data_IF_742777787216
#
_entry.id   IF_742777787216
#
_cell.length_a   1.000
_cell.length_b   1.000
_cell.length_c   1.000
_cell.angle_alpha   90.00
_cell.angle_beta   90.00
_cell.angle_gamma   90.00
#
_symmetry.space_group_name_H-M   'P 1'
#
loop_
_entity.id
_entity.type
_entity.pdbx_description
1 polymer ?
#
# COMPACT_ATOMS: atom_id res chain seq x y z
N UNK A 1 4.04 46.83 27.46
CA UNK A 1 5.03 46.08 26.25
C UNK A 1 4.48 44.69 26.20
N UNK A 2 4.27 44.43 27.36
CA UNK A 2 4.70 43.09 27.69
C UNK A 2 3.17 41.99 27.65
N UNK A 3 2.07 43.16 28.00
CA UNK A 3 0.56 42.47 27.71
C UNK A 3 0.75 42.42 25.87
N UNK A 4 0.92 43.94 25.50
CA UNK A 4 0.20 43.57 24.11
C UNK A 4 1.39 42.36 23.52
N UNK A 5 2.22 42.01 23.24
CA UNK A 5 2.87 40.72 23.00
C UNK A 5 2.14 39.88 23.21
N UNK A 6 1.45 39.37 24.19
CA UNK A 6 0.72 37.94 25.08
C UNK A 6 -0.60 38.22 24.18
N UNK A 7 -1.45 39.43 23.60
CA UNK A 7 -2.38 39.07 22.93
C UNK A 7 -2.22 39.27 21.36
N UNK A 8 -0.86 39.52 21.09
CA UNK A 8 -0.54 38.93 19.90
C UNK A 8 -0.53 37.61 19.44
N UNK A 9 0.64 37.14 20.18
CA UNK A 9 0.66 35.62 20.32
C UNK A 9 -0.59 34.59 20.18
N UNK A 10 -1.42 35.56 21.59
CA UNK A 10 -3.00 34.50 21.60
C UNK A 10 -3.88 34.68 20.27
N UNK A 11 -3.79 35.58 19.73
CA UNK A 11 -4.72 35.96 18.06
C UNK A 11 -3.76 35.12 17.09
N UNK A 12 -2.51 35.58 17.12
CA UNK A 12 -2.10 34.47 16.29
C UNK A 12 -1.91 32.65 16.48
N UNK A 13 -2.31 32.34 17.29
CA UNK A 13 -2.15 30.89 17.53
C UNK A 13 -3.93 30.73 17.86
N UNK A 14 -4.93 31.47 17.92
CA UNK A 14 -6.54 31.30 17.42
C UNK A 14 -6.63 31.52 15.76
N UNK A 15 -5.97 32.24 15.54
CA UNK A 15 -6.19 32.39 14.15
C UNK A 15 -5.31 31.14 13.26
N UNK A 16 -4.01 30.36 13.98
CA UNK A 16 -3.68 29.27 13.12
C UNK A 16 -4.41 27.95 13.47
N UNK A 17 -5.40 28.00 14.57
CA UNK A 17 -6.35 26.91 14.97
C UNK A 17 -7.63 26.82 14.19
N UNK A 18 -7.85 27.97 14.00
CA UNK A 18 -9.03 28.85 12.54
C UNK A 18 -8.94 28.00 11.10
N UNK A 19 -7.48 28.14 10.81
CA UNK A 19 -7.04 28.04 9.05
C UNK A 19 -6.79 26.27 9.68
N UNK A 20 -6.11 25.55 10.89
CA UNK A 20 -5.97 24.32 10.37
C UNK A 20 -7.56 23.29 10.58
N UNK A 21 -8.29 24.31 11.48
CA UNK A 21 -9.90 23.61 11.41
C UNK A 21 -10.68 23.65 10.04
N UNK A 22 -10.19 24.91 9.51
CA UNK A 22 -10.86 25.14 8.50
C UNK A 22 -10.44 24.29 7.06
N UNK A 23 -9.00 24.21 7.29
CA UNK A 23 -8.50 22.94 6.16
C UNK A 23 -9.03 22.06 6.36
N UNK A 24 -8.88 21.37 7.67
CA UNK A 24 -9.28 19.70 7.96
C UNK A 24 -10.82 19.29 7.88
N UNK A 25 -11.81 20.56 7.49
CA UNK A 25 -13.13 20.52 6.97
C UNK A 25 -13.02 20.74 5.94
N UNK A 26 -12.26 21.16 4.97
CA UNK A 26 -12.15 21.10 3.54
C UNK A 26 -11.74 19.56 3.03
N UNK A 27 -10.99 18.88 3.73
CA UNK A 27 -10.12 17.88 3.32
C UNK A 27 -11.67 16.63 3.60
N UNK A 28 -12.26 16.64 4.55
CA UNK A 28 -13.50 15.69 5.26
C UNK A 28 -14.31 15.85 4.10
N UNK A 29 -15.03 16.56 3.50
CA UNK A 29 -16.09 16.75 2.78
C UNK A 29 -15.38 16.44 1.34
N UNK A 30 -14.32 16.84 1.09
CA UNK A 30 -13.68 16.00 -0.52
C UNK A 30 -13.63 14.93 -0.26
N UNK A 31 -12.87 14.40 1.12
CA UNK A 31 -12.78 12.41 1.30
C UNK A 31 -13.99 12.22 1.29
N UNK A 32 -15.27 12.43 1.85
CA UNK A 32 -16.59 11.79 1.98
C UNK A 32 -16.83 12.32 0.63
N UNK A 33 -16.74 13.01 -0.54
CA UNK A 33 -17.30 12.78 -2.18
C UNK A 33 -16.64 11.88 -2.49
N UNK A 34 -15.35 11.76 -2.70
CA UNK A 34 -14.32 10.75 -3.41
C UNK A 34 -14.88 9.39 -2.91
N UNK A 35 -15.28 9.23 -1.62
CA UNK A 35 -15.70 7.89 -0.92
C UNK A 35 -17.27 7.34 -1.35
N UNK A 36 -18.03 8.26 -1.81
CA UNK A 36 -19.05 8.15 -2.00
C UNK A 36 -19.24 8.03 -3.73
N UNK A 37 -18.34 8.40 -4.41
CA UNK A 37 -18.38 7.98 -5.92
C UNK A 37 -17.64 6.50 -6.12
N UNK A 38 -16.71 6.01 -4.89
CA UNK A 38 -15.43 4.65 -5.39
C UNK A 38 -16.62 3.59 -4.76
N UNK A 39 -17.85 4.42 -4.00
CA UNK A 39 -19.23 3.44 -3.55
C UNK A 39 -19.73 2.55 -4.85
N UNK A 40 -19.99 3.95 -5.35
CA UNK A 40 -20.98 4.01 -6.73
C UNK A 40 -20.33 3.33 -8.05
N UNK A 41 -19.40 3.15 -8.14
CA UNK A 41 -18.59 2.89 -8.96
C UNK A 41 -18.51 0.78 -8.67
N UNK A 42 -18.01 1.08 -7.35
CA UNK A 42 -18.38 -0.20 -6.81
C UNK A 42 -20.04 -1.18 -7.19
N UNK A 43 -20.51 0.03 -7.19
CA UNK A 43 -22.33 -0.86 -6.84
C UNK A 43 -22.42 -1.09 -8.91
N UNK A 44 -22.22 0.21 -9.48
CA UNK A 44 -22.14 -0.05 -10.71
C UNK A 44 -21.29 -1.19 -11.27
N UNK A 45 -20.01 -1.93 -10.57
CA UNK A 45 -18.86 -2.78 -11.01
C UNK A 45 -20.15 -4.07 -10.41
N UNK A 46 -21.08 -4.53 -9.65
CA UNK A 46 -21.33 -5.03 -9.26
C UNK A 46 -22.71 -5.88 -10.22
N UNK A 47 -22.89 -5.18 -10.61
CA UNK A 47 -24.25 -5.11 -11.50
C UNK A 47 -24.01 -6.13 -12.89
N UNK A 48 -22.85 -6.04 -12.85
CA UNK A 48 -22.00 -5.99 -14.52
C UNK A 48 -21.55 -7.51 -14.34
N UNK A 49 -20.63 -6.85 -12.91
CA UNK A 49 -19.64 -8.09 -12.92
C UNK A 49 -19.06 -8.84 -11.49
N UNK A 50 -17.94 -9.72 -10.77
CA UNK A 50 -18.05 -10.23 -10.08
C UNK A 50 -17.33 -9.52 -9.04
N UNK A 51 -18.07 -8.66 -7.95
CA UNK A 51 -17.21 -8.01 -7.04
C UNK A 51 -16.28 -9.07 -6.13
N UNK A 52 -15.02 -8.60 -5.87
CA UNK A 52 -14.03 -9.42 -5.58
C UNK A 52 -14.36 -11.17 -5.23
N UNK A 53 -13.62 -11.12 -6.84
CA UNK A 53 -13.48 -13.07 -7.56
C UNK A 53 -12.10 -13.01 -6.31
N UNK A 54 -12.73 -14.30 -6.22
CA UNK A 54 -11.35 -15.21 -5.35
C UNK A 54 -10.70 -17.01 -6.46
N UNK A 55 -10.79 -16.68 -7.68
CA UNK A 55 -9.75 -17.53 -8.02
C UNK A 55 -9.10 -16.94 -8.61
N UNK A 56 -8.22 -15.72 -8.86
CA UNK A 56 -7.09 -15.30 -9.28
C UNK A 56 -6.35 -16.20 -7.90
N UNK A 57 -5.16 -16.50 -8.73
CA UNK A 57 -3.81 -17.57 -8.34
C UNK A 57 -2.51 -16.39 -8.59
N UNK A 58 -1.71 -15.83 -7.49
CA UNK A 58 -0.41 -15.29 -8.28
C UNK A 58 0.71 -16.23 -8.23
N UNK A 59 1.31 -16.26 -8.95
CA UNK A 59 2.45 -17.20 -9.11
C UNK A 59 3.78 -16.78 -8.99
N UNK A 60 4.21 -15.50 -8.69
CA UNK A 60 4.92 -14.59 -8.44
C UNK A 60 5.18 -13.79 -7.76
N UNK A 61 5.92 -12.62 -7.10
CA UNK A 61 6.35 -11.81 -6.18
C UNK A 61 7.15 -10.74 -6.61
N UNK A 62 6.74 -9.50 -6.71
CA UNK A 62 7.40 -8.45 -7.72
C UNK A 62 8.39 -8.58 -7.35
N UNK A 63 9.39 -8.31 -6.15
CA UNK A 63 10.65 -8.14 -6.36
C UNK A 63 11.66 -9.48 -6.44
N UNK A 64 11.23 -10.64 -6.38
CA UNK A 64 11.72 -11.62 -6.74
C UNK A 64 11.73 -11.52 -8.18
N UNK A 65 10.49 -11.01 -9.08
CA UNK A 65 10.76 -11.14 -10.30
C UNK A 65 12.06 -9.89 -10.46
N UNK A 66 11.98 -8.47 -9.49
CA UNK A 66 12.72 -7.67 -10.17
C UNK A 66 14.50 -8.52 -9.91
N UNK A 67 14.73 -9.25 -8.66
CA UNK A 67 16.15 -9.71 -8.57
C UNK A 67 16.19 -10.49 -9.74
N UNK A 68 15.48 -12.07 -9.81
CA UNK A 68 15.56 -12.65 -10.85
C UNK A 68 16.16 -12.21 -12.23
N UNK A 69 15.69 -11.36 -12.52
CA UNK A 69 15.55 -10.43 -13.92
C UNK A 69 16.66 -9.21 -14.06
N UNK A 70 17.34 -8.52 -12.85
CA UNK A 70 18.09 -7.69 -12.66
C UNK A 70 19.20 -7.49 -13.55
N UNK A 71 19.58 -8.40 -14.22
CA UNK A 71 20.88 -8.39 -14.81
C UNK A 71 20.38 -8.51 -16.37
N UNK A 72 18.70 -8.93 -16.71
CA UNK A 72 18.12 -9.11 -17.87
C UNK A 72 18.23 -8.14 -18.87
N UNK A 73 18.77 -7.23 -19.64
CA UNK A 73 18.43 -6.56 -20.44
C UNK A 73 18.11 -6.28 -21.70
N UNK A 74 17.68 -7.19 -22.09
CA UNK A 74 16.56 -7.50 -23.37
C UNK A 74 15.64 -9.05 -23.22
N UNK A 75 14.36 -8.72 -23.42
CA UNK A 75 13.86 -10.52 -23.95
C UNK A 75 13.58 -10.88 -24.96
N UNK A 76 13.92 -12.27 -25.41
CA UNK A 76 13.89 -12.67 -26.63
C UNK A 76 12.29 -12.79 -26.40
N UNK A 77 12.20 -13.31 -27.99
CA UNK A 77 10.31 -13.80 -28.06
C UNK A 77 9.97 -15.05 -27.59
N UNK A 78 10.67 -15.96 -27.30
CA UNK A 78 10.41 -17.36 -26.56
C UNK A 78 10.39 -16.45 -25.47
N UNK A 79 10.71 -15.40 -24.11
CA UNK A 79 10.49 -14.70 -23.44
C UNK A 79 9.04 -14.34 -23.33
N UNK A 80 8.18 -14.00 -24.47
CA UNK A 80 6.49 -13.63 -24.25
C UNK A 80 5.61 -14.87 -23.94
N UNK A 81 5.97 -16.23 -24.33
CA UNK A 81 5.85 -17.24 -23.76
C UNK A 81 5.18 -17.48 -22.59
N UNK A 82 6.54 -17.15 -21.61
CA UNK A 82 6.31 -17.42 -20.22
C UNK A 82 5.07 -16.53 -19.55
N UNK A 83 4.18 -16.51 -19.37
CA UNK A 83 3.58 -15.84 -18.99
C UNK A 83 3.29 -15.93 -16.72
N UNK A 84 3.58 -14.93 -16.60
CA UNK A 84 3.08 -14.52 -14.96
C UNK A 84 2.24 -13.99 -14.32
N UNK A 85 1.60 -14.07 -13.02
CA UNK A 85 0.65 -13.97 -12.76
C UNK A 85 0.81 -12.92 -11.47
N UNK A 86 0.44 -11.67 -11.11
CA UNK A 86 1.20 -10.83 -10.31
C UNK A 86 -0.65 -10.48 -9.51
N UNK A 87 -0.12 -9.74 -8.44
CA UNK A 87 -1.20 -9.43 -7.66
C UNK A 87 -0.39 -8.29 -7.04
N UNK A 88 -1.64 -6.96 -7.09
CA UNK A 88 -0.98 -5.77 -6.26
C UNK A 88 -1.97 -4.53 -6.02
N UNK A 89 -1.38 -3.92 -5.42
CA UNK A 89 -2.07 -2.63 -5.04
C UNK A 89 -1.69 -1.56 -6.17
N UNK A 90 -3.07 -0.76 -6.98
CA UNK A 90 -2.28 0.14 -7.64
C UNK A 90 -2.11 1.55 -6.63
N UNK A 91 -0.58 2.05 -6.96
CA UNK A 91 -0.03 2.80 -6.30
C UNK A 91 0.25 3.93 -7.45
N UNK A 92 0.30 4.10 -8.43
CA UNK A 92 0.21 5.21 -10.06
C UNK A 92 -0.27 4.21 -10.60
N UNK A 93 -0.79 5.31 -11.65
CA UNK A 93 -1.52 5.21 -12.83
C UNK A 93 -1.49 6.00 -13.43
N UNK A 94 -0.89 6.05 -14.96
CA UNK A 94 -0.81 7.22 -16.01
C UNK A 94 -1.39 5.82 -17.86
N UNK A 95 -2.73 6.91 -17.67
CA UNK A 95 -3.51 6.71 -19.09
C UNK A 95 -2.72 7.69 -20.40
N UNK A 96 -2.44 7.02 -21.27
CA UNK A 96 -1.81 7.57 -22.40
C UNK A 96 -2.39 6.89 -23.57
N UNK A 97 -3.86 7.54 -23.80
CA UNK A 97 -4.97 7.21 -25.14
C UNK A 97 -5.27 5.36 -24.81
N UNK A 98 -4.60 4.72 -25.92
CA UNK A 98 -4.68 3.21 -25.96
C UNK A 98 -3.88 2.52 -25.19
N UNK A 99 -2.92 3.40 -24.58
CA UNK A 99 -2.13 2.58 -23.32
C UNK A 99 -2.20 3.57 -22.17
N UNK A 100 -1.82 2.16 -21.08
CA UNK A 100 -1.68 2.86 -20.02
C UNK A 100 -0.33 2.32 -18.92
N UNK A 101 0.65 2.80 -18.24
CA UNK A 101 1.08 2.24 -17.75
C UNK A 101 0.53 2.57 -15.83
N UNK A 102 0.68 1.53 -14.90
CA UNK A 102 0.68 1.02 -13.64
C UNK A 102 1.74 1.01 -12.82
N UNK A 103 1.91 1.39 -11.64
CA UNK A 103 2.77 0.62 -10.50
C UNK A 103 2.31 0.05 -9.40
N UNK A 104 2.12 -1.25 -9.89
CA UNK A 104 1.70 -1.93 -8.45
C UNK A 104 2.42 -2.38 -7.32
N UNK A 105 1.76 -2.50 -6.36
CA UNK A 105 2.69 -2.33 -5.24
C UNK A 105 2.14 -3.81 -4.55
N UNK A 106 3.20 -5.23 -4.04
CA UNK A 106 2.88 -6.43 -3.35
C UNK A 106 3.68 -6.30 -1.97
N UNK A 107 3.23 -7.36 -1.14
CA UNK A 107 3.85 -7.38 0.04
C UNK A 107 5.68 -7.16 -0.29
N UNK A 108 6.05 -7.78 -1.45
CA UNK A 108 7.83 -7.67 -1.38
C UNK A 108 8.19 -6.30 -2.04
N UNK A 109 7.54 -5.76 -3.07
CA UNK A 109 8.42 -4.81 -3.40
C UNK A 109 6.68 -4.18 -5.02
N UNK A 110 7.32 -3.60 -5.35
CA UNK A 110 6.63 -2.86 -6.53
C UNK A 110 6.95 -3.39 -8.19
N UNK A 111 6.40 -3.38 -8.63
CA UNK A 111 6.63 -3.63 -10.18
C UNK A 111 6.09 -2.76 -10.90
N UNK A 112 6.37 -2.28 -12.19
CA UNK A 112 5.90 -1.56 -13.31
C UNK A 112 4.49 -2.32 -14.22
N UNK A 113 3.04 -2.09 -14.92
CA UNK A 113 3.02 -2.84 -15.27
C UNK A 113 2.38 -1.61 -16.61
N UNK A 114 2.08 -2.59 -18.07
CA UNK A 114 1.77 -1.92 -19.22
C UNK A 114 0.88 -2.53 -19.42
N UNK A 115 0.06 -1.71 -20.00
CA UNK A 115 -1.51 -2.19 -20.08
C UNK A 115 -1.94 -1.35 -21.67
N UNK A 116 -2.33 -2.27 -22.68
CA UNK A 116 -2.43 -1.83 -24.22
C UNK A 116 -3.82 -2.27 -24.04
N UNK A 117 -4.96 -1.33 -24.75
CA UNK A 117 -5.68 -1.73 -25.37
C UNK A 117 -6.25 -2.79 -26.70
N UNK A 118 -5.01 -3.01 -27.16
CA UNK A 118 -5.03 -3.98 -28.24
C UNK A 118 -4.89 -5.13 -27.37
N UNK A 119 -3.93 -5.60 -26.34
CA UNK A 119 -3.49 -6.85 -25.41
C UNK A 119 -4.95 -6.89 -24.78
N UNK A 120 -5.25 -6.27 -24.21
CA UNK A 120 -6.42 -6.50 -22.72
C UNK A 120 -7.89 -6.88 -23.42
N UNK A 121 -7.83 -6.33 -24.90
CA UNK A 121 -9.23 -5.54 -25.44
C UNK A 121 -9.69 -4.82 -24.45
N UNK A 122 -11.49 -3.66 -25.68
CA UNK A 122 -11.68 -2.97 -25.09
C UNK A 122 -12.31 -2.70 -23.56
N UNK A 123 -13.14 -3.83 -23.58
CA UNK A 123 -14.01 -3.83 -21.81
C UNK A 123 -13.23 -3.56 -21.35
N UNK A 124 -12.44 -4.25 -20.92
CA UNK A 124 -11.30 -4.34 -19.92
C UNK A 124 -9.92 -3.34 -19.73
N UNK A 125 -9.64 -3.12 -20.73
CA UNK A 125 -9.21 -1.70 -20.86
C UNK A 125 -9.89 -0.68 -20.28
N UNK A 126 -11.28 0.05 -21.31
CA UNK A 126 -12.28 1.03 -20.46
C UNK A 126 -12.09 0.77 -18.91
N UNK A 127 -12.25 -0.67 -18.61
CA UNK A 127 -12.69 -0.58 -16.66
C UNK A 127 -11.36 -0.13 -16.51
N UNK A 128 -10.44 -0.75 -16.32
CA UNK A 128 -8.83 -0.61 -15.83
C UNK A 128 -9.22 1.41 -15.73
N UNK A 129 -9.41 1.56 -17.18
CA UNK A 129 -9.52 3.26 -16.77
C UNK A 129 -10.63 4.03 -15.79
N UNK A 130 -11.58 2.93 -14.98
CA UNK A 130 -12.66 3.34 -13.85
C UNK A 130 -11.66 3.08 -12.62
N UNK A 131 -10.82 2.39 -12.47
CA UNK A 131 -9.89 1.70 -11.22
C UNK A 131 -8.65 2.83 -10.42
N UNK A 132 -9.22 3.11 -9.81
CA UNK A 132 -8.63 3.99 -8.62
C UNK A 132 -7.49 3.82 -8.25
N UNK A 133 -6.84 4.81 -7.90
CA UNK A 133 -5.06 4.31 -6.52
C UNK A 133 -5.82 3.73 -5.40
N UNK A 134 -4.91 2.76 -5.15
CA UNK A 134 -5.38 2.10 -3.52
C UNK A 134 -6.14 0.64 -4.28
N UNK A 135 -6.58 0.36 -5.43
CA UNK A 135 -7.16 -1.14 -5.81
C UNK A 135 -6.73 -1.98 -6.34
N UNK A 136 -6.78 -2.92 -5.43
CA UNK A 136 -5.82 -4.69 -5.47
C UNK A 136 -6.62 -4.65 -7.27
N UNK A 137 -5.03 -5.29 -8.32
CA UNK A 137 -5.86 -6.06 -9.51
C UNK A 137 -4.98 -7.12 -9.29
N UNK A 138 -5.31 -8.25 -9.95
CA UNK A 138 -4.39 -9.02 -10.49
C UNK A 138 -4.53 -9.04 -11.85
N UNK A 139 -3.06 -9.49 -12.55
CA UNK A 139 -2.84 -9.00 -14.06
C UNK A 139 -1.57 -10.29 -14.57
N UNK A 140 -1.93 -10.54 -15.64
CA UNK A 140 -1.04 -11.85 -16.12
C UNK A 140 -0.77 -10.92 -17.41
N UNK A 141 0.73 -12.01 -17.97
CA UNK A 141 0.97 -11.02 -18.95
C UNK A 141 2.82 -11.59 -18.95
N UNK A 142 3.51 -11.36 -19.62
CA UNK A 142 4.84 -11.78 -19.82
C UNK A 142 5.72 -10.15 -19.51
N UNK A 143 7.16 -10.42 -19.38
CA UNK A 143 7.97 -9.81 -18.77
C UNK A 143 8.70 -8.70 -20.04
N UNK A 144 8.77 -7.64 -19.65
CA UNK A 144 9.45 -6.92 -20.95
C UNK A 144 10.10 -5.51 -20.31
N UNK A 145 11.28 -5.06 -20.81
CA UNK A 145 11.97 -4.12 -20.72
C UNK A 145 11.22 -2.82 -21.46
N UNK A 146 11.06 -1.87 -20.91
CA UNK A 146 10.65 -0.57 -21.25
C UNK A 146 12.42 0.45 -22.07
N UNK A 147 11.65 0.96 -23.22
CA UNK A 147 13.13 2.11 -23.88
C UNK A 147 13.95 2.37 -22.38
N UNK A 148 13.23 2.74 -21.22
CA UNK A 148 14.03 3.28 -20.35
C UNK A 148 14.68 2.19 -19.86
N UNK A 149 14.63 1.17 -20.10
CA UNK A 149 14.88 0.16 -19.00
C UNK A 149 14.65 -0.44 -17.82
N UNK A 150 13.29 0.03 -17.60
CA UNK A 150 12.34 -0.18 -16.23
C UNK A 150 11.52 -1.97 -16.67
N UNK A 151 12.02 -2.54 -15.87
CA UNK A 151 11.26 -3.82 -16.12
C UNK A 151 9.69 -4.00 -15.61
N UNK A 152 9.32 -4.56 -16.46
CA UNK A 152 7.84 -4.06 -16.74
C UNK A 152 6.60 -5.29 -17.23
N UNK A 153 5.82 -5.74 -16.67
CA UNK A 153 5.06 -6.37 -17.12
C UNK A 153 4.23 -6.16 -18.13
N UNK A 154 4.09 -6.83 -19.10
CA UNK A 154 3.03 -6.98 -19.98
C UNK A 154 1.61 -7.49 -20.18
N UNK A 155 0.61 -6.55 -19.81
CA UNK A 155 -0.68 -7.56 -19.67
C UNK A 155 -0.95 -7.72 -20.81
N UNK A 156 -1.72 -8.79 -20.27
CA UNK A 156 -2.91 -9.97 -21.41
C UNK A 156 -4.10 -9.82 -20.47
N UNK A 157 -3.84 -9.65 -19.44
CA UNK A 157 -5.30 -10.02 -18.83
C UNK A 157 -5.26 -9.13 -17.26
N UNK A 158 -6.10 -8.06 -17.20
CA UNK A 158 -6.27 -7.59 -15.77
C UNK A 158 -7.62 -7.97 -15.55
N UNK A 159 -7.35 -7.90 -13.29
CA UNK A 159 -8.62 -8.15 -12.83
C UNK A 159 -8.75 -7.03 -11.97
N UNK A 160 -9.82 -6.75 -11.43
CA UNK A 160 -10.30 -6.33 -10.44
C UNK A 160 -10.31 -6.98 -9.31
N UNK A 161 -9.11 -7.38 -8.22
CA UNK A 161 -9.60 -8.37 -7.05
C UNK A 161 -10.33 -7.74 -5.72
N UNK A 162 -9.98 -6.42 -5.95
CA UNK A 162 -10.58 -5.25 -4.24
C UNK A 162 -10.63 -4.06 -4.66
N UNK A 163 -11.78 -3.76 -4.69
CA UNK A 163 -11.95 -2.08 -4.41
C UNK A 163 -11.29 -1.50 -3.40
N UNK A 164 -10.46 -0.60 -3.86
CA UNK A 164 -10.01 0.61 -2.44
C UNK A 164 -11.41 1.61 -2.16
N UNK A 165 -12.45 1.95 -1.04
CA UNK A 165 -13.18 2.84 -0.68
C UNK A 165 -12.83 3.89 -0.46
N UNK A 166 -11.77 3.61 0.22
CA UNK A 166 -11.25 5.02 0.94
C UNK A 166 -10.24 5.51 0.28
N UNK A 167 -9.67 6.73 -0.27
CA UNK A 167 -8.63 7.22 -1.01
C UNK A 167 -7.25 6.86 -0.08
N UNK A 168 -6.09 6.98 -0.94
CA UNK A 168 -4.73 6.68 -0.13
C UNK A 168 -4.51 8.33 0.31
N UNK A 169 -3.49 8.82 1.21
CA UNK A 169 -2.81 9.84 1.53
C UNK A 169 -2.14 10.40 0.44
N UNK A 170 -2.25 11.85 0.25
CA UNK A 170 -1.60 12.05 -1.25
C UNK A 170 0.06 11.40 -1.01
N UNK A 171 0.12 11.26 -2.46
CA UNK A 171 1.71 10.60 -2.52
C UNK A 171 2.60 11.25 -1.99
N UNK A 172 2.84 12.47 -1.80
CA UNK A 172 3.88 13.47 -2.02
C UNK A 172 4.74 13.50 -0.38
N UNK A 173 3.44 13.89 0.27
CA UNK A 173 2.88 14.29 2.06
C UNK A 173 2.78 13.04 2.69
N UNK A 174 2.18 11.87 2.52
CA UNK A 174 1.99 10.39 3.26
C UNK A 174 0.84 11.16 4.18
N UNK A 175 1.30 10.11 5.29
CA UNK A 175 1.05 10.50 6.54
C UNK A 175 2.57 11.28 6.87
N UNK A 176 2.35 12.20 7.42
CA UNK A 176 2.84 12.96 8.20
C UNK A 176 3.20 13.23 9.49
N UNK A 177 1.25 13.29 9.76
CA UNK A 177 1.78 13.70 11.31
C UNK A 177 1.48 12.32 12.06
N UNK A 178 2.37 12.40 13.47
CA UNK A 178 2.56 10.96 13.83
C UNK A 178 1.72 10.52 14.78
N UNK A 179 0.49 11.32 14.73
CA UNK A 179 -0.89 10.58 15.64
C UNK A 179 -1.64 9.69 14.61
N UNK A 180 -1.69 10.30 13.28
CA UNK A 180 -2.23 9.74 12.50
C UNK A 180 -1.57 8.26 11.72
N UNK A 181 -0.25 8.33 11.90
CA UNK A 181 0.44 6.95 11.58
C UNK A 181 -0.02 6.34 12.67
N UNK A 182 0.24 6.48 14.10
CA UNK A 182 -0.82 5.19 14.60
C UNK A 182 -1.85 4.99 15.22
N UNK A 183 -2.63 5.86 14.78
CA UNK A 183 -4.02 5.60 14.67
C UNK A 183 -4.67 4.64 13.50
N UNK A 184 -4.01 5.08 12.16
CA UNK A 184 -3.84 4.07 10.88
C UNK A 184 -2.61 3.63 10.42
N UNK A 185 -2.05 2.52 11.59
CA UNK A 185 -1.02 1.93 11.42
C UNK A 185 -1.20 1.06 10.01
N UNK A 186 -2.65 0.52 9.35
CA UNK A 186 -2.20 0.02 8.27
C UNK A 186 -2.22 0.61 6.85
N UNK A 187 -2.83 1.90 7.19
CA UNK A 187 -2.54 3.18 5.72
C UNK A 187 -0.98 3.50 6.24
N UNK A 188 -0.74 3.61 6.80
CA UNK A 188 1.10 4.08 7.14
C UNK A 188 2.01 2.81 6.43
N UNK A 189 1.62 1.50 7.23
CA UNK A 189 1.80 0.64 6.29
C UNK A 189 1.86 0.63 4.52
N UNK A 190 0.97 0.77 3.86
CA UNK A 190 0.55 1.16 2.60
C UNK A 190 1.72 1.84 1.98
N UNK A 191 1.67 3.26 2.63
CA UNK A 191 2.24 4.56 1.80
C UNK A 191 3.69 4.32 2.32
N UNK A 192 4.02 4.09 3.49
CA UNK A 192 5.28 4.47 3.93
C UNK A 192 6.52 3.46 4.24
N UNK A 193 7.47 3.46 3.17
CA UNK A 193 9.01 2.21 3.10
C UNK A 193 9.30 2.03 4.50
N UNK A 194 9.77 3.07 5.05
CA UNK A 194 10.55 3.15 5.91
C UNK A 194 10.04 2.60 7.38
N UNK A 195 8.58 2.79 7.64
CA UNK A 195 7.68 2.32 8.61
C UNK A 195 7.45 0.45 8.50
N UNK A 196 7.27 0.20 6.96
CA UNK A 196 7.38 -1.47 6.27
C UNK A 196 8.75 -2.14 7.25
N UNK A 197 9.87 -1.29 6.64
CA UNK A 197 11.38 -1.85 6.97
C UNK A 197 11.29 -1.31 8.25
N UNK A 198 11.29 -0.94 9.52
CA UNK A 198 10.88 -0.83 10.70
C UNK A 198 10.77 -2.13 11.54
N UNK A 199 9.41 -2.59 10.72
CA UNK A 199 8.37 -3.92 11.15
C UNK A 199 9.11 -4.97 10.84
N UNK A 200 9.47 -4.95 9.82
CA UNK A 200 10.32 -5.86 9.02
C UNK A 200 11.77 -6.66 9.62
N UNK A 201 12.55 -4.98 10.32
CA UNK A 201 13.51 -5.93 10.91
C UNK A 201 13.56 -5.52 12.04
N UNK A 202 11.95 -5.32 13.17
CA UNK A 202 11.79 -5.48 14.16
C UNK A 202 11.62 -7.33 14.58
N UNK A 203 10.82 -7.45 13.25
CA UNK A 203 10.70 -9.41 13.70
C UNK A 203 11.82 -10.01 13.35
N UNK A 204 12.40 -9.40 12.36
CA UNK A 204 13.87 -10.36 12.02
C UNK A 204 14.55 -10.42 13.42
N UNK A 205 14.94 -9.03 13.99
CA UNK A 205 15.61 -9.25 15.25
C UNK A 205 14.83 -10.25 16.62
N UNK A 206 13.74 -10.79 16.83
CA UNK A 206 13.14 -10.97 17.59
C UNK A 206 12.94 -13.04 17.09
N UNK A 207 12.97 -12.90 16.31
CA UNK A 207 13.61 -14.54 15.59
C UNK A 207 14.61 -14.48 15.58
N UNK A 208 15.48 -13.27 15.09
CA UNK A 208 17.06 -14.02 15.47
C UNK A 208 17.35 -14.29 16.90
N UNK A 209 16.78 -13.63 17.73
CA UNK A 209 17.14 -13.57 19.45
C UNK A 209 16.24 -15.20 19.86
N UNK A 210 15.19 -15.47 18.76
CA UNK A 210 14.74 -16.89 19.63
C UNK A 210 15.94 -17.82 18.87
N UNK A 211 16.45 -18.66 17.69
CA UNK A 211 17.10 -19.09 17.35
C UNK A 211 18.34 -18.87 18.11
N UNK A 212 18.71 -17.97 18.53
CA UNK A 212 20.09 -17.60 18.73
C UNK A 212 20.00 -18.96 20.23
N UNK A 213 19.07 -18.21 21.29
CA UNK A 213 18.40 -18.89 22.55
C UNK A 213 18.45 -20.32 22.11
N UNK A 214 17.68 -20.69 21.36
CA UNK A 214 17.05 -22.04 21.17
C UNK A 214 18.13 -23.34 20.64
N UNK A 215 19.63 -22.65 20.45
CA UNK A 215 20.70 -23.44 19.85
C UNK A 215 21.52 -23.06 20.25
N UNK A 216 21.37 -22.79 21.46
CA UNK A 216 22.11 -22.84 23.22
C UNK A 216 21.38 -23.67 24.13
N UNK A 217 20.67 -24.67 23.94
CA UNK A 217 19.63 -25.19 24.25
C UNK A 217 18.96 -24.99 25.38
N UNK A 218 18.08 -23.38 25.36
CA UNK A 218 17.02 -22.46 26.18
C UNK A 218 15.78 -23.03 25.13
N UNK A 219 14.75 -23.37 26.19
CA UNK A 219 13.21 -23.29 25.80
C UNK A 219 12.67 -22.05 26.23
N UNK A 220 11.75 -21.64 25.04
CA UNK A 220 11.14 -20.80 25.39
C UNK A 220 9.37 -21.20 26.28
N UNK A 221 9.13 -20.50 26.76
CA UNK A 221 8.32 -20.73 27.91
C UNK A 221 7.45 -19.21 27.78
N UNK A 222 6.25 -19.44 28.60
CA UNK A 222 5.21 -18.73 28.51
C UNK A 222 4.93 -18.88 30.18
N UNK A 223 5.24 -17.61 30.64
CA UNK A 223 4.96 -17.27 32.52
C UNK A 223 3.45 -16.95 32.28
N UNK A 224 3.06 -16.80 33.80
CA UNK A 224 1.87 -16.68 33.89
C UNK A 224 1.94 -15.10 33.90
N UNK A 225 1.33 -13.80 33.25
CA UNK A 225 1.01 -13.17 32.90
C UNK A 225 1.06 -12.10 34.68
N UNK A 226 -0.16 -12.20 35.19
CA UNK A 226 -0.67 -12.08 37.24
C UNK A 226 0.11 -13.36 37.74
N UNK A 227 0.94 -12.76 38.52
CA UNK A 227 1.24 -13.22 39.72
C UNK A 227 0.60 -13.83 41.05
N UNK A 228 0.34 -14.09 42.14
CA UNK A 228 -0.06 -14.03 43.70
C UNK A 228 0.90 -13.04 44.46
N UNK A 229 1.93 -13.15 44.13
CA UNK A 229 2.99 -12.59 45.25
C UNK A 229 3.53 -11.19 44.87
N UNK A 230 3.14 -10.31 45.17
CA UNK A 230 3.18 -9.10 44.43
C UNK A 230 4.84 -8.69 44.42
N UNK A 231 5.43 -8.43 43.41
CA UNK A 231 6.59 -8.28 42.85
C UNK A 231 7.05 -7.91 41.22
N UNK A 232 8.64 -7.68 41.10
CA UNK A 232 8.62 -7.01 40.13
C UNK A 232 9.57 -6.13 39.99
N UNK A 233 10.60 -5.78 40.13
CA UNK A 233 11.67 -4.30 39.74
C UNK A 233 10.99 -3.54 40.90
N UNK A 234 11.02 -2.21 40.36
CA UNK A 234 10.24 -1.32 41.07
C UNK A 234 8.66 -0.72 40.85
N UNK A 235 7.84 -1.23 39.95
CA UNK A 235 7.04 -1.11 39.99
C UNK A 235 5.93 -1.28 40.80
N UNK A 236 4.87 -0.52 41.36
CA UNK A 236 3.77 -0.53 42.41
C UNK A 236 2.58 -1.90 42.07
N UNK A 237 2.41 -2.64 42.87
CA UNK A 237 1.80 -3.69 42.62
C UNK A 237 0.37 -3.11 42.36
N UNK A 238 -0.73 -3.85 41.84
CA UNK A 238 -2.09 -3.41 41.62
C UNK A 238 -2.48 -4.35 42.99
N UNK A 239 -3.75 -2.82 44.12
CA UNK A 239 -3.83 -3.66 45.15
C UNK A 239 -5.48 -3.52 44.75
#
# INVERSE_FOLDING_TARGET
FLQAKIMSEQQNNQNNQNNQNNQNNFENIDQNHLIAERREKLNEWRKNKTAFPNQFRRDALMQNLQNEFQNVSEFDENSKNKIYHIAGRIMLKRIMGKAAFATLQDMSGKLQIYISKNDVGEDDYNDFKKYDLGDIVGVSGYLMRTKTGELTLHAQNILLLSKSLRPLPDKFHGLTDTEMKYRQRYVDLIVNQQTRDTFIKRSQILQFIRNFMMNADFMEVETPMMHPIAGGANAKPFI
#
